data_IF_021170612768
#
_entry.id   IF_021170612768
#
_cell.length_a   1.000
_cell.length_b   1.000
_cell.length_c   1.000
_cell.angle_alpha   90.00
_cell.angle_beta   90.00
_cell.angle_gamma   90.00
#
_symmetry.space_group_name_H-M   'P 1'
#
loop_
_entity.id
_entity.type
_entity.pdbx_description
1 polymer ?
#
# COMPACT_ATOMS: atom_id res chain seq x y z
N UNK A 1 5.41 -10.50 -28.29
CA UNK A 1 6.82 -9.57 -27.05
C UNK A 1 6.32 -9.89 -25.53
N UNK A 2 5.31 -9.99 -25.32
CA UNK A 2 5.10 -9.74 -24.03
C UNK A 2 5.63 -11.74 -22.97
N UNK A 3 5.53 -12.46 -23.93
CA UNK A 3 5.47 -13.29 -23.16
C UNK A 3 6.96 -14.18 -23.19
N UNK A 4 7.89 -12.99 -23.90
CA UNK A 4 9.25 -13.50 -23.74
C UNK A 4 10.11 -12.20 -22.61
N UNK A 5 9.43 -11.36 -21.80
CA UNK A 5 9.80 -10.76 -20.87
C UNK A 5 10.39 -11.84 -19.70
N UNK A 6 11.38 -11.44 -19.34
CA UNK A 6 12.23 -12.35 -18.56
C UNK A 6 11.77 -11.77 -16.93
N UNK A 7 11.66 -12.78 -15.80
CA UNK A 7 10.71 -12.48 -14.89
C UNK A 7 11.01 -11.32 -14.07
N UNK A 8 12.33 -10.78 -14.26
CA UNK A 8 13.35 -9.67 -13.62
C UNK A 8 12.69 -8.26 -14.12
N UNK A 9 12.62 -8.79 -15.63
CA UNK A 9 11.92 -7.48 -16.61
C UNK A 9 10.22 -7.44 -16.20
N UNK A 10 9.48 -8.55 -16.25
CA UNK A 10 8.49 -8.48 -15.66
C UNK A 10 8.22 -7.77 -14.43
N UNK A 11 8.89 -8.17 -13.53
CA UNK A 11 8.96 -7.67 -12.13
C UNK A 11 9.13 -5.81 -12.02
N UNK A 12 9.80 -5.55 -13.06
CA UNK A 12 10.05 -3.92 -13.08
C UNK A 12 8.94 -3.89 -13.75
N UNK A 13 8.44 -3.98 -14.81
CA UNK A 13 7.56 -3.45 -15.69
C UNK A 13 5.63 -3.52 -15.21
N UNK A 14 5.76 -4.53 -14.03
CA UNK A 14 4.65 -4.05 -13.13
C UNK A 14 5.09 -3.27 -12.26
N UNK A 15 5.78 -3.45 -11.48
CA UNK A 15 6.22 -2.17 -10.32
C UNK A 15 6.27 -0.81 -11.18
N UNK A 16 6.91 -0.19 -12.10
CA UNK A 16 7.00 0.92 -12.89
C UNK A 16 5.18 1.02 -13.54
N UNK A 17 4.59 0.20 -14.00
CA UNK A 17 3.06 0.17 -14.18
C UNK A 17 2.25 1.00 -12.57
N UNK A 18 2.00 0.00 -11.82
CA UNK A 18 1.52 -0.04 -11.13
C UNK A 18 1.79 1.28 -9.79
N UNK A 19 3.08 1.22 -9.69
CA UNK A 19 3.65 2.23 -8.33
C UNK A 19 4.45 3.52 -8.95
N UNK A 20 4.74 3.44 -10.01
CA UNK A 20 5.69 4.77 -10.75
C UNK A 20 5.25 6.06 -10.63
N UNK A 21 3.66 5.93 -10.80
CA UNK A 21 2.93 7.36 -10.59
C UNK A 21 3.25 7.73 -9.23
N UNK A 22 2.74 6.44 -8.19
CA UNK A 22 2.55 7.26 -7.27
C UNK A 22 3.76 7.54 -6.51
N UNK A 23 5.14 6.97 -6.76
CA UNK A 23 6.36 6.84 -6.63
C UNK A 23 6.62 8.29 -6.67
N UNK A 24 7.00 8.70 -8.14
CA UNK A 24 6.75 10.06 -9.03
C UNK A 24 6.04 11.22 -8.07
N UNK A 25 4.79 10.85 -7.57
CA UNK A 25 4.16 11.78 -6.55
C UNK A 25 4.69 12.08 -5.60
N UNK A 26 4.58 11.06 -4.92
CA UNK A 26 4.88 11.04 -3.25
C UNK A 26 6.87 11.79 -3.47
N UNK A 27 7.75 11.67 -4.24
CA UNK A 27 8.90 12.13 -4.31
C UNK A 27 8.89 13.52 -4.51
N UNK A 28 7.78 14.30 -5.80
CA UNK A 28 7.62 15.50 -5.79
C UNK A 28 7.04 15.84 -4.44
N UNK A 29 6.18 15.74 -4.11
CA UNK A 29 5.52 16.42 -2.45
C UNK A 29 6.46 16.20 -1.95
N UNK A 30 7.35 15.61 -1.41
CA UNK A 30 8.41 15.19 -0.36
C UNK A 30 9.93 15.96 -0.69
N UNK A 31 10.02 16.73 -1.98
CA UNK A 31 10.80 17.77 -2.46
C UNK A 31 10.30 18.92 -2.19
N UNK A 32 9.23 19.52 -2.50
CA UNK A 32 8.63 20.30 -1.99
C UNK A 32 8.46 21.00 -0.73
N UNK A 33 9.28 19.55 -0.25
CA UNK A 33 8.51 20.33 1.45
C UNK A 33 7.09 20.76 1.79
N UNK A 34 6.10 20.07 1.11
CA UNK A 34 4.64 20.17 1.39
C UNK A 34 4.20 19.77 2.91
N UNK A 35 3.67 20.82 3.94
CA UNK A 35 3.44 20.05 5.18
C UNK A 35 2.10 19.82 5.09
N UNK A 36 1.46 20.43 4.01
CA UNK A 36 -0.39 20.58 4.27
C UNK A 36 -1.01 19.55 2.68
N UNK A 37 -1.20 18.29 3.85
CA UNK A 37 -1.19 17.44 2.22
C UNK A 37 -3.58 17.21 2.12
N UNK A 38 -3.78 17.85 1.17
CA UNK A 38 -5.55 17.84 1.11
C UNK A 38 -6.03 16.70 0.12
N UNK A 39 -6.42 15.96 0.80
CA UNK A 39 -7.69 14.89 0.72
C UNK A 39 -9.12 15.68 0.34
N UNK A 40 -9.34 15.49 -0.88
CA UNK A 40 -10.49 15.82 -1.12
C UNK A 40 -10.96 14.98 -2.14
N UNK A 41 -12.64 14.89 -2.54
CA UNK A 41 -13.04 14.18 -3.10
C UNK A 41 -12.63 13.68 -4.65
N UNK A 42 -11.77 14.83 -5.51
CA UNK A 42 -11.23 14.67 -6.96
C UNK A 42 -9.90 13.98 -6.53
N UNK A 43 -9.82 13.93 -5.63
CA UNK A 43 -8.08 13.66 -5.55
C UNK A 43 -8.31 12.06 -5.26
N UNK A 44 -9.05 11.71 -5.00
CA UNK A 44 -9.06 10.47 -4.20
C UNK A 44 -9.88 9.05 -5.31
N UNK A 45 -11.22 10.17 -6.40
CA UNK A 45 -11.38 9.55 -7.48
C UNK A 45 -10.48 9.75 -8.69
N UNK A 46 -9.40 10.57 -8.28
CA UNK A 46 -7.86 10.63 -9.61
C UNK A 46 -7.23 9.33 -9.08
N UNK A 47 -7.02 9.12 -8.03
CA UNK A 47 -6.35 7.79 -7.77
C UNK A 47 -6.75 6.47 -7.75
N UNK A 48 -8.35 6.63 -7.36
CA UNK A 48 -9.05 5.45 -7.96
C UNK A 48 -9.20 4.98 -9.65
N UNK A 49 -8.89 6.33 -10.18
CA UNK A 49 -9.07 6.27 -12.04
C UNK A 49 -7.28 5.66 -12.23
N UNK A 50 -6.62 6.01 -11.31
CA UNK A 50 -5.16 5.70 -11.79
C UNK A 50 -4.66 4.21 -11.38
N UNK A 51 -5.13 3.79 -10.27
CA UNK A 51 -5.58 2.21 -9.95
C UNK A 51 -6.20 1.19 -11.09
N UNK A 52 -7.28 1.52 -11.08
CA UNK A 52 -8.29 0.75 -12.16
C UNK A 52 -7.04 0.83 -13.74
N UNK A 53 -6.94 1.99 -13.91
CA UNK A 53 -5.87 2.12 -15.39
C UNK A 53 -4.78 1.13 -14.91
N UNK A 54 -4.10 1.21 -14.11
CA UNK A 54 -2.65 0.80 -13.88
C UNK A 54 -2.61 -0.50 -13.66
N UNK A 55 -3.79 -0.89 -12.92
CA UNK A 55 -3.87 -2.46 -12.31
C UNK A 55 -4.99 -3.56 -13.83
N UNK A 56 -5.30 -3.13 -14.14
CA UNK A 56 -6.00 -3.70 -15.06
C UNK A 56 -4.89 -3.69 -16.54
N UNK A 57 -3.82 -2.64 -16.56
CA UNK A 57 -3.08 -3.24 -17.58
C UNK A 57 -1.69 -4.15 -16.83
N UNK A 58 -1.51 -4.04 -15.90
CA UNK A 58 -0.81 -5.05 -14.72
C UNK A 58 -1.27 -6.66 -14.97
N UNK A 59 -2.94 -6.30 -14.91
CA UNK A 59 -3.50 -8.13 -14.67
C UNK A 59 -3.76 -8.55 -16.03
N UNK A 60 -3.74 -7.55 -17.10
CA UNK A 60 -3.47 -7.65 -18.74
C UNK A 60 -2.08 -8.54 -19.21
N UNK A 61 -0.98 -7.77 -18.48
CA UNK A 61 0.01 -8.12 -18.97
C UNK A 61 0.28 -9.58 -18.00
N UNK A 62 0.05 -10.02 -16.81
CA UNK A 62 -0.01 -10.94 -15.98
C UNK A 62 -0.69 -12.46 -16.35
N UNK A 63 -1.69 -12.03 -17.22
CA UNK A 63 -2.55 -13.08 -17.30
C UNK A 63 -1.78 -13.22 -18.78
N UNK A 64 -1.06 -12.73 -19.82
CA UNK A 64 -0.52 -13.24 -21.16
C UNK A 64 0.63 -13.69 -20.46
N UNK A 65 1.40 -13.45 -19.06
CA UNK A 65 2.37 -14.07 -18.95
C UNK A 65 1.89 -15.61 -18.19
N UNK A 66 0.65 -15.90 -18.02
CA UNK A 66 0.35 -17.06 -17.37
C UNK A 66 0.21 -17.15 -15.87
N UNK A 67 -0.07 -15.76 -14.85
CA UNK A 67 -0.70 -15.78 -14.07
C UNK A 67 -2.37 -15.61 -14.15
N UNK A 68 -2.48 -16.25 -12.96
CA UNK A 68 -4.42 -16.56 -12.86
C UNK A 68 -4.97 -15.69 -11.42
N UNK A 69 -5.48 -14.97 -11.20
CA UNK A 69 -5.86 -13.80 -10.17
C UNK A 69 -6.03 -14.76 -8.67
N UNK A 70 -6.24 -16.53 -8.81
CA UNK A 70 -5.99 -17.66 -7.53
C UNK A 70 -4.43 -17.45 -7.07
N UNK A 71 -4.27 -16.94 -7.70
CA UNK A 71 -2.27 -17.12 -7.60
C UNK A 71 -2.27 -15.89 -6.20
N UNK A 72 -2.53 -14.78 -6.43
CA UNK A 72 -2.68 -14.07 -5.49
C UNK A 72 -3.58 -14.34 -4.22
N UNK A 73 -4.47 -15.17 -4.39
CA UNK A 73 -4.89 -15.72 -3.10
C UNK A 73 -6.27 -14.98 -2.26
N UNK A 74 -7.01 -14.17 -3.35
CA UNK A 74 -8.03 -13.11 -3.99
C UNK A 74 -9.08 -14.03 -3.04
N UNK A 75 -9.29 -14.50 -2.18
CA UNK A 75 -10.23 -15.17 -1.66
C UNK A 75 -11.06 -14.81 -0.40
N UNK A 76 -12.84 -14.69 -0.10
CA UNK A 76 -13.09 -14.39 0.42
C UNK A 76 -13.82 -15.09 1.72
N UNK A 77 -13.88 -15.03 2.98
CA UNK A 77 -13.97 -15.63 4.13
C UNK A 77 -14.79 -14.71 5.16
N UNK A 78 -15.24 -15.19 5.82
CA UNK A 78 -15.70 -14.46 7.33
C UNK A 78 -14.76 -14.62 8.58
N UNK A 79 -13.80 -15.52 8.27
CA UNK A 79 -12.28 -16.14 9.25
C UNK A 79 -11.79 -14.76 8.77
N UNK A 80 -11.14 -14.63 7.54
CA UNK A 80 -10.46 -14.18 7.00
C UNK A 80 -10.48 -12.88 7.04
N UNK A 81 -11.69 -12.13 6.93
CA UNK A 81 -12.04 -11.11 7.35
C UNK A 81 -11.79 -10.28 8.69
N UNK A 82 -12.13 -11.57 9.87
CA UNK A 82 -11.97 -11.39 10.89
C UNK A 82 -10.44 -10.86 11.81
N UNK A 83 -9.63 -12.04 10.84
CA UNK A 83 -7.98 -12.02 10.73
C UNK A 83 -7.96 -10.57 9.97
N UNK A 84 -8.32 -9.99 8.92
CA UNK A 84 -7.84 -8.87 8.76
C UNK A 84 -7.81 -7.39 10.08
N UNK A 85 -9.06 -7.82 10.46
CA UNK A 85 -9.88 -6.26 11.44
C UNK A 85 -8.88 -6.40 12.48
N UNK A 86 -8.14 -7.87 12.71
CA UNK A 86 -7.27 -8.16 14.32
C UNK A 86 -5.93 -7.79 13.64
N UNK A 87 -5.45 -7.76 12.27
CA UNK A 87 -4.53 -7.18 11.81
C UNK A 87 -4.29 -5.84 11.79
N UNK A 88 -5.76 -5.24 11.53
CA UNK A 88 -5.73 -3.66 11.94
C UNK A 88 -5.04 -3.27 13.26
N UNK A 89 -6.00 -4.00 14.17
CA UNK A 89 -5.88 -3.46 15.84
C UNK A 89 -4.90 -3.34 16.08
N UNK A 90 -3.92 -4.62 15.60
CA UNK A 90 -2.51 -4.63 16.28
C UNK A 90 -1.40 -3.44 15.32
N UNK A 91 -1.80 -3.85 14.13
CA UNK A 91 -0.79 -2.32 13.63
C UNK A 91 -1.21 -1.38 13.79
N UNK A 92 -1.93 -1.09 14.16
CA UNK A 92 -2.58 0.25 14.40
C UNK A 92 -2.05 0.88 16.32
N UNK A 93 -2.17 -0.27 17.13
CA UNK A 93 -0.97 -0.12 18.07
C UNK A 93 0.11 -0.38 18.28
N UNK A 94 0.68 -0.90 17.34
CA UNK A 94 1.76 -1.14 17.07
C UNK A 94 2.61 0.03 17.07
N UNK A 95 1.88 1.02 15.40
CA UNK A 95 2.35 2.37 15.16
C UNK A 95 2.24 3.09 15.48
N UNK A 96 1.14 3.14 16.65
CA UNK A 96 1.05 4.40 17.61
C UNK A 96 2.23 4.24 18.18
N UNK A 97 2.60 3.04 18.88
CA UNK A 97 3.35 3.07 19.89
C UNK A 97 5.01 3.78 19.27
N UNK A 98 4.92 3.18 18.28
CA UNK A 98 6.55 3.68 17.55
C UNK A 98 6.29 4.81 17.26
N UNK A 99 5.70 5.94 16.63
CA UNK A 99 5.09 7.31 16.41
C UNK A 99 5.34 7.62 18.37
N UNK A 100 5.06 7.78 19.04
CA UNK A 100 5.06 7.92 20.32
C UNK A 100 6.63 7.77 21.04
N UNK A 101 6.97 6.73 20.68
CA UNK A 101 8.37 6.31 21.21
C UNK A 101 9.49 6.88 20.13
N UNK A 102 9.43 7.66 18.84
CA UNK A 102 9.77 8.50 17.88
C UNK A 102 10.20 9.86 18.63
N UNK A 103 8.92 10.13 18.64
CA UNK A 103 8.49 11.43 19.46
C UNK A 103 8.85 11.92 20.67
N UNK A 104 8.92 10.83 21.53
CA UNK A 104 10.18 11.36 23.06
C UNK A 104 11.38 10.69 22.81
N UNK A 105 12.04 10.00 21.66
CA UNK A 105 13.35 9.74 21.62
C UNK A 105 14.09 10.98 20.34
N UNK A 106 13.38 11.85 19.51
CA UNK A 106 14.07 12.60 18.43
C UNK A 106 13.58 14.12 18.52
N UNK A 107 12.44 14.66 19.79
CA UNK A 107 11.97 15.98 19.74
C UNK A 107 11.59 16.52 18.83
N UNK A 108 11.21 15.12 17.44
CA UNK A 108 10.61 15.74 16.34
C UNK A 108 9.43 17.20 16.24
N UNK A 109 9.80 18.16 15.76
CA UNK A 109 8.91 19.34 15.74
C UNK A 109 7.64 18.76 14.85
N UNK A 110 6.02 18.65 15.94
CA UNK A 110 5.32 18.67 15.17
C UNK A 110 5.35 19.56 13.50
N UNK A 111 5.45 20.75 13.62
CA UNK A 111 5.72 21.36 12.04
C UNK A 111 6.42 20.96 10.63
N UNK A 112 7.13 20.43 11.35
CA UNK A 112 7.76 19.14 10.17
C UNK A 112 6.79 17.84 9.69
N UNK A 113 5.98 17.77 10.33
CA UNK A 113 5.11 16.39 9.90
C UNK A 113 4.18 17.24 9.05
N UNK A 114 3.93 16.13 7.67
CA UNK A 114 2.87 16.62 6.61
C UNK A 114 1.19 16.36 7.48
N UNK A 115 0.55 16.96 7.51
CA UNK A 115 -0.41 17.02 8.48
C UNK A 115 -2.03 17.27 7.31
N UNK A 116 -2.46 15.95 7.39
CA UNK A 116 -3.46 15.52 6.12
C UNK A 116 -4.87 16.69 6.61
N UNK A 117 -5.27 17.66 5.66
CA UNK A 117 -6.31 17.55 5.45
C UNK A 117 -7.59 17.19 4.55
N UNK A 118 -8.67 16.30 5.77
CA UNK A 118 -9.52 15.46 4.88
C UNK A 118 -10.92 16.54 4.97
N UNK A 119 -11.29 16.31 3.63
CA UNK A 119 -12.64 16.88 2.88
C UNK A 119 -13.43 16.12 1.66
N UNK A 120 -13.84 14.72 2.69
CA UNK A 120 -14.11 13.52 0.93
C UNK A 120 -15.21 13.83 1.56
N UNK A 121 -16.20 12.80 0.61
CA UNK A 121 -17.61 12.68 0.91
C UNK A 121 -17.52 10.97 1.49
N UNK A 122 -18.51 10.32 1.64
CA UNK A 122 -18.78 8.81 1.63
C UNK A 122 -18.44 8.05 0.02
N UNK A 123 -19.12 8.70 -0.34
CA UNK A 123 -18.90 7.60 -1.72
C UNK A 123 -17.53 7.59 -1.87
N UNK A 124 -16.84 8.78 -1.87
CA UNK A 124 -15.30 8.99 -2.45
C UNK A 124 -14.61 8.07 -1.54
N UNK A 125 -15.28 8.65 -0.31
CA UNK A 125 -14.03 7.35 1.03
C UNK A 125 -13.92 5.34 0.58
N UNK A 126 -15.36 5.57 0.33
CA UNK A 126 -15.93 3.98 0.10
C UNK A 126 -15.10 3.32 -1.07
N UNK A 127 -15.19 3.89 -2.43
CA UNK A 127 -14.38 4.16 -3.30
C UNK A 127 -12.57 3.52 -3.34
N UNK A 128 -12.76 4.65 -2.36
CA UNK A 128 -11.15 4.41 -1.99
C UNK A 128 -10.51 2.92 -1.56
N UNK A 129 -11.78 2.62 -0.12
CA UNK A 129 -10.92 1.54 0.82
C UNK A 129 -11.55 0.66 0.16
N UNK A 130 -12.21 0.32 -1.11
CA UNK A 130 -12.31 -0.58 -2.09
C UNK A 130 -11.07 -1.01 -3.40
N UNK A 131 -10.58 0.17 -3.87
CA UNK A 131 -10.08 0.57 -4.98
C UNK A 131 -8.62 -0.19 -4.23
N UNK A 132 -8.19 0.90 -3.94
CA UNK A 132 -6.74 1.29 -3.03
C UNK A 132 -6.40 0.32 -2.31
N UNK A 133 -7.22 -0.06 -1.19
CA UNK A 133 -6.87 -1.59 -0.25
C UNK A 133 -6.56 -2.57 -1.49
N UNK A 134 -7.46 -3.23 -2.12
CA UNK A 134 -7.47 -4.36 -3.16
C UNK A 134 -6.26 -4.33 -4.25
N UNK A 135 -6.18 -3.01 -4.42
CA UNK A 135 -4.55 -2.91 -5.82
C UNK A 135 -3.52 -2.72 -4.68
N UNK A 136 -3.11 -1.88 -3.87
CA UNK A 136 -2.02 -2.00 -2.74
C UNK A 136 -1.40 -3.45 -2.47
N UNK A 137 -2.74 -4.65 -2.10
CA UNK A 137 -2.19 -5.82 -1.47
C UNK A 137 -2.38 -6.70 -2.41
N UNK A 138 -2.93 -6.15 -3.54
CA UNK A 138 -2.53 -7.03 -4.38
C UNK A 138 -1.11 -7.16 -5.45
N UNK A 139 -1.11 -5.76 -5.52
CA UNK A 139 0.23 -5.69 -6.50
C UNK A 139 1.61 -5.33 -5.43
N UNK A 140 1.49 -4.19 -4.26
CA UNK A 140 2.29 -4.04 -3.70
C UNK A 140 2.63 -5.37 -2.79
N UNK A 141 1.97 -6.10 -2.38
CA UNK A 141 2.39 -7.55 -1.41
C UNK A 141 2.45 -8.49 -2.04
N UNK A 142 1.11 -9.23 -2.39
CA UNK A 142 0.70 -10.54 -3.27
C UNK A 142 1.88 -10.55 -4.64
N UNK A 143 1.86 -9.76 -4.95
CA UNK A 143 3.02 -9.72 -6.28
C UNK A 143 3.98 -10.00 -6.23
N UNK A 144 4.74 -9.19 -5.67
CA UNK A 144 5.95 -8.60 -5.44
C UNK A 144 6.99 -10.03 -4.52
N UNK A 145 5.97 -10.39 -3.39
CA UNK A 145 6.21 -11.78 -2.39
C UNK A 145 6.42 -12.86 -3.78
N UNK A 146 5.41 -13.13 -4.52
CA UNK A 146 5.13 -14.13 -5.21
C UNK A 146 6.56 -14.36 -6.22
N UNK A 147 6.23 -12.85 -7.31
CA UNK A 147 7.18 -13.09 -8.19
C UNK A 147 8.74 -13.47 -8.10
N UNK A 148 8.80 -13.07 -6.74
CA UNK A 148 10.78 -12.88 -6.11
C UNK A 148 10.28 -14.09 -5.42
N UNK A 149 9.51 -15.21 -5.07
CA UNK A 149 9.87 -16.77 -3.98
C UNK A 149 10.64 -17.00 -4.41
N UNK A 150 11.56 -17.42 -5.40
CA UNK A 150 12.84 -18.09 -5.65
C UNK A 150 13.48 -17.32 -5.33
N UNK A 151 13.87 -16.21 -4.93
CA UNK A 151 14.88 -15.09 -4.14
C UNK A 151 15.10 -15.46 -2.48
N UNK A 152 13.83 -16.27 -2.15
CA UNK A 152 13.29 -16.59 -0.78
C UNK A 152 12.53 -15.38 -0.09
N UNK A 153 11.69 -15.04 0.92
CA UNK A 153 11.12 -14.52 1.56
C UNK A 153 11.75 -13.56 2.39
N UNK A 154 12.95 -13.18 2.40
CA UNK A 154 13.73 -11.89 3.19
C UNK A 154 13.88 -10.79 1.55
N UNK A 155 13.80 -11.50 0.46
CA UNK A 155 13.73 -10.52 -0.72
C UNK A 155 12.31 -9.90 -0.91
N UNK A 156 11.40 -10.65 -0.66
CA UNK A 156 10.22 -10.25 -1.79
C UNK A 156 9.27 -9.26 -0.50
N UNK A 157 9.60 -9.88 0.86
CA UNK A 157 9.25 -8.53 1.86
C UNK A 157 10.00 -7.36 2.07
N UNK A 158 11.35 -7.48 1.96
CA UNK A 158 12.07 -6.55 1.75
C UNK A 158 11.42 -5.23 0.44
N UNK A 159 11.50 -5.93 -1.13
CA UNK A 159 10.94 -5.47 -1.96
C UNK A 159 9.71 -4.81 -1.95
N UNK A 160 8.65 -5.12 -1.29
CA UNK A 160 7.30 -5.02 -1.10
C UNK A 160 7.42 -3.51 -0.08
N UNK A 161 8.19 -3.68 1.44
CA UNK A 161 8.20 -2.58 1.80
C UNK A 161 9.14 -1.54 1.23
N UNK A 162 9.56 -1.68 1.06
CA UNK A 162 10.48 -0.41 -0.01
C UNK A 162 9.49 0.09 -1.02
N UNK A 163 8.79 -0.59 -1.68
CA UNK A 163 8.03 -0.25 -2.71
C UNK A 163 6.79 0.71 -1.89
N UNK A 164 6.17 0.45 -0.81
CA UNK A 164 5.16 1.08 0.13
C UNK A 164 6.10 2.60 0.10
N UNK A 165 7.56 1.93 1.10
CA UNK A 165 7.85 3.28 1.27
C UNK A 165 8.01 4.55 0.46
N UNK A 166 8.49 4.01 -0.44
CA UNK A 166 8.66 5.05 -1.99
C UNK A 166 6.98 5.43 -2.19
N UNK A 167 6.09 4.98 -1.90
CA UNK A 167 4.89 5.83 -1.93
C UNK A 167 4.72 6.65 -1.06
N UNK A 168 5.27 6.46 -0.05
CA UNK A 168 4.53 7.46 0.80
C UNK A 168 5.75 8.14 1.50
N UNK A 169 6.98 8.43 0.87
CA UNK A 169 7.66 9.50 1.18
C UNK A 169 6.98 11.15 0.87
N UNK A 170 5.93 11.08 1.02
CA UNK A 170 5.45 12.87 1.10
C UNK A 170 4.98 13.08 2.40
N UNK A 171 5.18 11.58 3.19
CA UNK A 171 5.12 11.86 4.63
C UNK A 171 6.18 12.19 5.51
N UNK A 172 7.34 12.60 4.67
CA UNK A 172 8.25 13.22 5.55
C UNK A 172 9.21 12.02 6.26
N UNK A 173 10.13 12.25 7.57
CA UNK A 173 10.74 11.43 8.37
C UNK A 173 10.12 10.62 9.48
N UNK A 174 8.64 10.87 9.31
CA UNK A 174 7.83 9.66 10.04
C UNK A 174 7.69 8.19 9.34
N UNK A 175 7.26 8.41 7.88
CA UNK A 175 7.60 7.16 7.17
C UNK A 175 8.25 6.10 7.14
N UNK A 176 9.66 6.62 7.01
CA UNK A 176 10.21 5.27 7.67
C UNK A 176 10.16 4.42 8.30
N UNK A 177 9.82 5.28 10.52
CA UNK A 177 9.45 4.40 11.27
C UNK A 177 8.05 4.05 10.94
N UNK A 178 6.96 4.58 9.72
CA UNK A 178 5.57 3.87 10.53
C UNK A 178 5.54 2.82 9.35
N UNK A 179 5.32 3.59 7.86
CA UNK A 179 5.52 2.82 6.90
C UNK A 179 6.25 1.17 6.30
N UNK A 180 7.49 1.50 6.70
CA UNK A 180 8.37 0.48 6.50
C UNK A 180 7.89 -0.98 7.76
N UNK A 181 7.64 -0.60 8.65
CA UNK A 181 7.07 -2.08 9.40
C UNK A 181 5.87 -2.17 9.06
N UNK A 182 5.07 -1.62 8.92
CA UNK A 182 3.92 -1.47 8.40
C UNK A 182 3.91 -2.95 6.66
N UNK A 183 4.76 -1.98 6.17
CA UNK A 183 5.07 -3.03 4.58
C UNK A 183 5.61 -4.25 5.28
N UNK A 184 6.93 -4.73 6.00
CA UNK A 184 7.30 -5.54 6.49
C UNK A 184 5.99 -6.68 6.82
N UNK A 185 5.39 -6.04 8.21
CA UNK A 185 4.02 -6.66 8.88
C UNK A 185 3.11 -7.26 8.23
N UNK A 186 2.73 -6.68 6.55
CA UNK A 186 1.89 -6.88 5.64
C UNK A 186 2.38 -7.82 4.77
N UNK A 187 3.69 -7.96 4.30
CA UNK A 187 4.21 -8.47 3.70
C UNK A 187 4.87 -9.93 3.90
N UNK A 188 5.38 -10.27 5.62
CA UNK A 188 5.34 -11.50 6.32
C UNK A 188 3.94 -11.99 6.30
N UNK A 189 2.70 -11.35 6.77
CA UNK A 189 1.25 -11.77 6.67
C UNK A 189 0.87 -13.02 5.36
N UNK A 190 1.15 -12.18 4.48
CA UNK A 190 1.21 -12.18 2.98
C UNK A 190 1.97 -13.65 3.38
N UNK A 191 3.45 -13.57 3.17
CA UNK A 191 4.37 -14.48 3.13
C UNK A 191 3.62 -15.36 3.46
N UNK A 192 3.28 -15.37 4.77
CA UNK A 192 3.05 -16.85 5.72
C UNK A 192 1.51 -17.74 4.79
N UNK A 193 0.61 -16.79 4.95
CA UNK A 193 -0.45 -16.81 4.70
C UNK A 193 -1.09 -17.44 3.24
N UNK A 194 -0.94 -16.57 2.29
CA UNK A 194 -0.81 -16.45 0.59
C UNK A 194 -2.28 -15.57 0.62
N UNK A 195 -2.69 -14.92 1.73
CA UNK A 195 -4.07 -14.50 1.32
C UNK A 195 -4.14 -13.00 1.53
N UNK A 196 -4.31 -12.34 0.48
CA UNK A 196 -4.64 -10.98 -0.09
C UNK A 196 -6.32 -10.43 1.26
N UNK A 197 -6.91 -10.80 1.12
CA UNK A 197 -8.10 -10.89 2.11
C UNK A 197 -8.27 -9.98 3.28
N UNK A 198 -7.24 -10.69 4.45
CA UNK A 198 -7.04 -9.93 5.52
C UNK A 198 -6.15 -8.75 5.15
N UNK A 199 -5.07 -8.80 4.51
CA UNK A 199 -4.20 -7.25 4.30
C UNK A 199 -5.51 -6.31 3.60
N UNK A 200 -6.41 -6.70 2.91
CA UNK A 200 -7.35 -5.37 2.34
C UNK A 200 -8.38 -5.02 3.26
N UNK A 201 -8.34 -5.71 3.81
CA UNK A 201 -9.62 -5.74 4.70
C UNK A 201 -8.94 -4.66 6.09
N UNK A 202 -7.79 -5.00 6.53
CA UNK A 202 -6.84 -4.13 7.64
C UNK A 202 -6.74 -2.87 6.79
N UNK A 203 -6.24 -2.91 5.31
CA UNK A 203 -5.60 -1.67 5.18
C UNK A 203 -7.13 -0.79 4.81
N UNK A 204 -8.21 -1.45 4.01
CA UNK A 204 -9.49 -0.80 4.14
C UNK A 204 -10.02 -0.04 5.44
N UNK A 205 -9.64 -0.43 6.69
CA UNK A 205 -10.35 -0.34 7.76
C UNK A 205 -9.29 1.07 8.02
N UNK A 206 -8.27 1.06 7.57
CA UNK A 206 -7.05 2.15 8.17
C UNK A 206 -7.27 3.41 7.46
N UNK A 207 -7.79 3.40 6.25
CA UNK A 207 -8.09 4.24 4.94
C UNK A 207 -9.46 4.69 5.88
N UNK A 208 -10.66 3.90 6.27
CA UNK A 208 -11.75 4.33 6.80
C UNK A 208 -11.41 5.67 8.00
N UNK A 209 -10.47 4.77 8.93
CA UNK A 209 -10.50 6.07 10.12
C UNK A 209 -9.42 6.86 9.22
N UNK A 210 -8.80 6.74 8.40
CA UNK A 210 -7.89 7.84 8.11
C UNK A 210 -8.14 8.96 7.70
N UNK A 211 -9.26 8.50 6.56
CA UNK A 211 -10.34 9.59 5.76
C UNK A 211 -11.81 9.72 6.44
N UNK A 212 -12.27 9.53 7.41
CA UNK A 212 -13.51 10.03 8.13
C UNK A 212 -13.27 10.51 9.64
N UNK A 213 -12.07 10.45 10.17
CA UNK A 213 -12.60 11.03 11.45
C UNK A 213 -11.40 12.56 11.72
N UNK A 214 -11.75 13.33 10.90
CA UNK A 214 -11.58 14.97 10.38
C UNK A 214 -12.44 15.60 10.31
N UNK A 215 -13.62 15.48 10.35
CA UNK A 215 -15.13 15.73 10.21
C UNK A 215 -15.69 16.79 11.26
#
# INVERSE_FOLDING_TARGET
MLRRLSPRAELIVINLICFGPFVFLSARDALRGETILLYDDRRLYTFALIEIVCGTAAILILRARGWKLRDFGLGFSMPLTIAGLILFLVTNVFLASMYQLLKLVTHLDPATMTTPVVKTTWPAVLLMMLIDSLYEETFEVAYNVRATEANGAAFGVTLSALVRLACHLYQGPVAPVTILPLGIIFALVYWRWKRVWPLAVAHAAALYFGLSVQT
#
